data_IF_829525210830
#
_entry.id   IF_829525210830
#
_cell.length_a   1.000
_cell.length_b   1.000
_cell.length_c   1.000
_cell.angle_alpha   90.00
_cell.angle_beta   90.00
_cell.angle_gamma   90.00
#
_symmetry.space_group_name_H-M   'P 1'
#
loop_
_entity.id
_entity.type
_entity.pdbx_description
1 polymer ?
#
# COMPACT_ATOMS: atom_id res chain seq x y z
N UNK A 1 6.61 10.04 0.39
CA UNK A 1 5.50 10.11 -1.04
C UNK A 1 4.17 10.37 -0.15
N UNK A 2 3.60 9.87 0.61
CA UNK A 2 2.24 11.25 0.88
C UNK A 2 2.63 12.35 1.59
N UNK A 3 3.99 12.77 2.22
CA UNK A 3 4.64 13.77 2.03
C UNK A 3 4.94 14.82 0.86
N UNK A 4 5.10 13.95 0.16
CA UNK A 4 5.22 14.89 -1.62
C UNK A 4 4.21 15.06 -2.24
N UNK A 5 2.77 14.40 -2.02
CA UNK A 5 1.48 14.67 -2.54
C UNK A 5 1.12 15.78 -1.91
N UNK A 6 1.26 15.95 -0.31
CA UNK A 6 1.21 16.89 0.59
C UNK A 6 1.35 18.38 -0.01
N UNK A 7 3.23 18.33 -0.35
CA UNK A 7 3.66 19.35 -1.09
C UNK A 7 3.02 19.94 -2.26
N UNK A 8 2.69 18.81 -2.91
CA UNK A 8 2.23 18.87 -4.39
C UNK A 8 0.70 19.70 -4.03
N UNK A 9 -0.38 19.48 -3.46
CA UNK A 9 -1.29 19.97 -3.34
C UNK A 9 -1.40 21.37 -2.70
N UNK A 10 -0.43 21.49 -1.26
CA UNK A 10 0.00 22.90 -1.36
C UNK A 10 0.62 23.36 -2.57
N UNK A 11 1.35 23.31 -3.37
CA UNK A 11 1.73 24.25 -4.55
C UNK A 11 0.61 24.71 -5.07
N UNK A 12 0.23 23.56 -5.94
CA UNK A 12 -1.09 23.71 -6.97
C UNK A 12 -2.10 24.32 -6.24
N UNK A 13 -2.46 24.03 -5.06
CA UNK A 13 -4.20 24.55 -4.54
C UNK A 13 -4.11 25.49 -3.27
N UNK A 14 -2.83 25.59 -2.36
CA UNK A 14 -2.72 26.62 -1.79
C UNK A 14 -3.13 25.68 -0.35
N UNK A 15 -3.44 25.00 -0.16
CA UNK A 15 -4.51 24.22 1.22
C UNK A 15 -3.16 22.96 1.57
N UNK A 16 -3.13 22.95 2.58
CA UNK A 16 -2.42 21.79 3.49
C UNK A 16 -3.12 21.27 4.07
N UNK A 17 -2.71 20.19 3.84
CA UNK A 17 -3.62 18.31 4.57
C UNK A 17 -2.85 17.71 5.17
N UNK A 18 -3.58 17.28 6.75
CA UNK A 18 -2.75 16.22 7.21
C UNK A 18 -2.91 14.80 6.40
N UNK A 19 -2.02 13.93 6.87
CA UNK A 19 -1.26 13.18 5.75
C UNK A 19 -2.94 12.17 6.34
N UNK A 20 -3.64 11.93 7.11
CA UNK A 20 -4.95 10.92 6.78
C UNK A 20 -5.69 11.39 6.12
N UNK A 21 -6.16 12.90 5.78
CA UNK A 21 -7.07 13.84 4.76
C UNK A 21 -6.62 13.59 3.31
N UNK A 22 -5.50 13.43 3.25
CA UNK A 22 -5.06 12.92 1.90
C UNK A 22 -5.35 11.37 1.51
N UNK A 23 -5.73 10.61 1.89
CA UNK A 23 -5.87 9.26 2.18
C UNK A 23 -7.33 9.64 2.20
N UNK A 24 -8.40 9.87 2.76
CA UNK A 24 -9.24 10.00 2.61
C UNK A 24 -9.69 10.87 1.48
N UNK A 25 -9.53 11.62 0.86
CA UNK A 25 -9.47 12.40 -0.08
C UNK A 25 -8.90 11.33 -1.81
N UNK A 26 -8.50 10.82 -1.46
CA UNK A 26 -8.24 10.19 -2.88
C UNK A 26 -9.20 8.96 -3.15
N UNK A 27 -9.41 8.31 -1.72
CA UNK A 27 -10.51 7.03 -1.78
C UNK A 27 -11.92 7.69 -1.99
N UNK A 28 -11.86 9.14 -1.73
CA UNK A 28 -13.05 10.19 -2.38
C UNK A 28 -13.14 10.02 -3.64
N UNK A 29 -12.34 10.39 -4.29
CA UNK A 29 -12.00 10.03 -5.47
C UNK A 29 -11.92 9.15 -6.20
N UNK A 30 -11.97 7.94 -5.79
CA UNK A 30 -11.76 6.82 -6.60
C UNK A 30 -10.49 6.42 -6.92
N UNK A 31 -9.18 7.01 -6.16
CA UNK A 31 -8.12 6.71 -6.18
C UNK A 31 -7.91 5.44 -4.91
N UNK A 32 -6.65 4.39 -5.26
CA UNK A 32 -6.17 3.89 -4.22
C UNK A 32 -4.96 3.86 -4.23
N UNK A 33 -4.43 3.41 -3.36
CA UNK A 33 -2.54 3.77 -2.74
C UNK A 33 -1.70 2.79 -3.49
N UNK A 34 -1.07 2.75 -4.83
CA UNK A 34 -0.81 1.46 -5.30
C UNK A 34 1.11 1.84 -4.33
N UNK A 35 1.59 0.42 -3.83
CA UNK A 35 2.97 0.75 -3.50
C UNK A 35 3.34 -0.91 -3.94
N UNK A 36 4.43 -0.72 -4.47
CA UNK A 36 5.78 -1.80 -5.09
C UNK A 36 5.41 -2.97 -4.63
N UNK A 37 4.92 -3.23 -3.32
CA UNK A 37 4.41 -4.13 -2.21
C UNK A 37 3.05 -4.29 -2.58
N UNK A 38 2.46 -4.24 -3.36
CA UNK A 38 0.70 -4.27 -3.21
C UNK A 38 0.32 -6.01 -3.27
N UNK A 39 -0.46 -6.43 -2.31
CA UNK A 39 -0.95 -7.34 -2.48
C UNK A 39 -1.31 -8.31 -3.76
N UNK A 40 -0.38 -8.89 -4.10
CA UNK A 40 -0.91 -9.81 -5.90
C UNK A 40 -2.22 -9.90 -5.55
N UNK A 41 -3.18 -10.29 -6.29
CA UNK A 41 -4.80 -10.74 -6.26
C UNK A 41 -4.54 -12.27 -5.99
N UNK A 42 -3.21 -13.16 -6.75
CA UNK A 42 -3.15 -14.52 -6.37
C UNK A 42 -2.40 -14.63 -5.36
N UNK A 43 -2.30 -13.42 -4.31
CA UNK A 43 -1.29 -13.98 -2.87
C UNK A 43 -2.28 -14.63 -1.93
N UNK A 44 -2.24 -16.17 -1.96
CA UNK A 44 -3.42 -16.82 -0.87
C UNK A 44 -2.68 -16.74 0.51
N UNK A 45 -3.20 -16.42 1.21
CA UNK A 45 -2.79 -16.68 2.40
C UNK A 45 -2.63 -18.29 3.02
N UNK A 46 -3.47 -19.01 2.83
CA UNK A 46 -3.53 -20.63 2.58
C UNK A 46 -1.99 -21.43 1.95
N UNK A 47 -1.72 -20.08 0.91
CA UNK A 47 -0.81 -21.17 0.18
C UNK A 47 0.67 -20.44 0.94
N UNK A 48 0.37 -19.48 1.23
CA UNK A 48 2.24 -18.77 2.20
C UNK A 48 1.88 -19.77 3.55
N UNK A 49 1.10 -19.87 4.23
CA UNK A 49 0.60 -20.86 5.52
C UNK A 49 1.24 -22.02 5.01
N UNK A 50 0.87 -22.60 4.12
CA UNK A 50 1.34 -24.09 3.67
C UNK A 50 2.74 -23.81 3.52
N UNK A 51 3.28 -23.19 2.67
CA UNK A 51 4.99 -22.78 2.35
C UNK A 51 5.77 -22.73 3.70
N UNK A 52 5.13 -21.89 4.48
CA UNK A 52 5.83 -21.62 5.85
C UNK A 52 5.65 -22.49 6.94
N UNK A 53 5.36 -23.76 6.46
CA UNK A 53 4.98 -25.07 7.61
C UNK A 53 5.68 -26.36 6.83
N UNK A 54 6.41 -25.62 5.88
CA UNK A 54 7.53 -27.05 5.31
C UNK A 54 8.66 -26.91 6.58
N UNK A 55 8.78 -28.41 6.75
CA UNK A 55 10.43 -28.44 7.94
C UNK A 55 11.47 -28.37 7.19
N UNK A 56 12.34 -27.29 8.02
CA UNK A 56 13.62 -26.59 7.49
C UNK A 56 14.21 -28.34 7.14
N UNK A 57 14.01 -28.66 5.85
CA UNK A 57 15.06 -29.67 5.44
C UNK A 57 15.09 -30.00 4.18
N UNK A 58 15.99 -29.32 3.75
CA UNK A 58 16.42 -30.21 2.61
C UNK A 58 17.51 -31.09 2.82
N UNK A 59 16.53 -32.25 2.78
CA UNK A 59 17.02 -33.76 2.11
C UNK A 59 17.35 -34.20 1.04
N UNK A 60 18.36 -34.32 0.90
CA UNK A 60 18.98 -35.08 -0.34
C UNK A 60 17.85 -36.43 -1.00
#
# INVERSE_FOLDING_TARGET
MAKDLSHFIQSEFGVTFKQANIYRLLHQLGFAWITTRSRHPKQSEAVQEAFKKLPNGNDP
#
